data_IF_900275316240
#
_entry.id   IF_900275316240
#
_cell.length_a   1.000
_cell.length_b   1.000
_cell.length_c   1.000
_cell.angle_alpha   90.00
_cell.angle_beta   90.00
_cell.angle_gamma   90.00
#
_symmetry.space_group_name_H-M   'P 1'
#
loop_
_entity.id
_entity.type
_entity.pdbx_description
1 polymer ?
#
# COMPACT_ATOMS: atom_id res chain seq x y z
N UNK A 1 -7.62 -5.70 -14.43
CA UNK A 1 -6.80 -4.81 -13.71
C UNK A 1 -5.62 -5.96 -13.47
N UNK A 2 -4.09 -4.90 -13.29
CA UNK A 2 -3.49 -6.23 -12.86
C UNK A 2 -2.44 -5.18 -11.60
N UNK A 3 -1.50 -5.73 -10.92
CA UNK A 3 -1.26 -4.95 -9.75
C UNK A 3 0.34 -5.54 -9.43
N UNK A 4 1.03 -5.28 -9.52
CA UNK A 4 2.55 -5.71 -9.28
C UNK A 4 2.96 -4.77 -8.07
N UNK A 5 3.40 -5.75 -7.01
CA UNK A 5 4.48 -4.54 -5.96
C UNK A 5 5.96 -4.71 -6.21
N UNK A 6 6.73 -3.94 -6.75
CA UNK A 6 8.22 -3.41 -6.95
C UNK A 6 8.93 -3.86 -5.78
N UNK A 7 8.64 -3.31 -4.63
CA UNK A 7 9.11 -3.11 -3.44
C UNK A 7 8.01 -3.24 -2.78
N UNK A 8 8.22 -3.82 -1.19
CA UNK A 8 7.43 -3.65 0.14
C UNK A 8 7.91 -3.86 1.38
N UNK A 9 8.28 -2.78 2.13
CA UNK A 9 8.60 -2.90 3.80
C UNK A 9 9.41 -1.33 3.64
N UNK A 10 9.85 -1.53 5.08
CA UNK A 10 10.61 -0.47 5.84
C UNK A 10 12.11 0.31 4.79
N UNK A 11 12.18 -0.60 3.94
CA UNK A 11 13.36 0.21 2.42
C UNK A 11 13.14 0.61 1.58
N UNK A 12 11.68 0.52 1.39
CA UNK A 12 11.17 1.09 -0.10
C UNK A 12 9.45 0.57 -0.48
N UNK A 13 8.69 1.46 -0.48
CA UNK A 13 7.58 0.91 -0.67
C UNK A 13 6.96 1.64 -2.57
N UNK A 14 6.47 0.84 -3.18
CA UNK A 14 6.54 0.77 -4.68
C UNK A 14 5.51 -0.03 -5.17
N UNK A 15 4.17 0.29 -5.74
CA UNK A 15 3.03 -0.57 -6.19
C UNK A 15 3.06 -0.07 -7.64
N UNK A 16 2.87 -0.87 -8.74
CA UNK A 16 2.20 -0.58 -9.95
C UNK A 16 0.99 -1.09 -10.27
N UNK A 17 -0.15 -0.74 -10.50
CA UNK A 17 -1.52 -1.11 -11.00
C UNK A 17 -1.60 -0.39 -12.86
N UNK A 18 -1.62 -1.45 -13.27
CA UNK A 18 -2.04 -1.13 -14.58
C UNK A 18 -3.96 -1.83 -14.92
N UNK A 19 -4.15 -0.87 -15.78
CA UNK A 19 -5.60 -1.15 -16.66
C UNK A 19 -5.82 -0.79 -17.74
N UNK A 20 -6.27 -1.59 -18.82
CA UNK A 20 -6.19 -1.28 -19.90
C UNK A 20 -4.69 -0.33 -20.30
N UNK A 21 -4.88 1.05 -20.69
CA UNK A 21 -3.67 1.81 -20.70
C UNK A 21 -3.31 2.82 -20.16
N UNK A 22 -4.30 2.50 -18.92
CA UNK A 22 -3.84 3.67 -17.53
C UNK A 22 -2.66 2.70 -16.81
N UNK A 23 -1.57 3.63 -16.27
CA UNK A 23 -1.18 2.90 -15.70
C UNK A 23 -0.62 3.89 -14.37
N UNK A 24 -0.74 3.23 -12.88
CA UNK A 24 -0.31 3.91 -11.60
C UNK A 24 0.51 3.36 -10.92
N UNK A 25 1.51 4.54 -10.70
CA UNK A 25 2.42 4.18 -9.11
C UNK A 25 1.80 4.75 -7.69
N UNK A 26 1.85 3.89 -6.95
CA UNK A 26 1.62 3.98 -5.95
C UNK A 26 2.68 3.73 -4.86
N UNK A 27 3.42 5.37 -4.70
CA UNK A 27 4.21 6.06 -3.82
C UNK A 27 5.66 5.26 -4.78
N UNK A 28 7.16 6.11 -4.66
CA UNK A 28 8.02 5.80 -5.24
C UNK A 28 9.26 5.45 -3.99
N UNK A 29 8.63 4.65 -3.33
CA UNK A 29 10.43 4.51 -2.36
C UNK A 29 11.39 3.88 -2.79
N UNK A 30 11.36 3.51 -4.10
CA UNK A 30 12.82 2.69 -4.69
C UNK A 30 13.43 3.43 -5.73
N UNK A 31 14.41 3.30 -6.09
CA UNK A 31 15.52 3.82 -7.19
C UNK A 31 14.69 3.73 -8.45
N UNK A 32 14.42 5.09 -9.20
CA UNK A 32 14.07 5.21 -10.36
C UNK A 32 14.62 4.14 -11.54
N UNK A 33 15.40 3.66 -11.17
CA UNK A 33 16.26 2.56 -12.23
C UNK A 33 15.40 1.30 -11.68
N UNK A 34 14.92 0.88 -11.30
CA UNK A 34 14.02 -0.03 -10.68
C UNK A 34 12.78 0.03 -11.23
N UNK A 35 12.39 0.82 -11.16
CA UNK A 35 10.91 1.53 -11.99
C UNK A 35 11.06 1.22 -13.18
N UNK A 36 12.25 2.34 -14.18
CA UNK A 36 12.11 2.11 -15.46
C UNK A 36 12.43 0.71 -15.75
N UNK A 37 12.65 -0.48 -15.25
CA UNK A 37 13.21 -1.48 -15.94
C UNK A 37 12.10 -2.39 -16.03
N UNK A 38 10.57 -1.59 -15.70
CA UNK A 38 9.21 -2.17 -16.56
C UNK A 38 8.76 -1.95 -17.31
N UNK A 39 9.46 -0.81 -18.29
CA UNK A 39 9.03 -0.39 -19.45
C UNK A 39 7.94 0.71 -19.72
N UNK A 40 7.89 1.14 -18.40
CA UNK A 40 7.34 2.31 -18.41
C UNK A 40 7.18 3.36 -18.65
N UNK A 41 6.60 4.01 -20.22
CA UNK A 41 7.07 4.76 -20.57
C UNK A 41 5.67 5.89 -20.34
N UNK A 42 5.06 5.87 -19.89
CA UNK A 42 3.84 6.52 -19.69
C UNK A 42 2.82 6.79 -18.17
N UNK A 43 3.46 7.04 -17.23
CA UNK A 43 2.55 6.91 -16.40
C UNK A 43 1.81 8.41 -16.16
N UNK A 44 0.37 8.01 -15.97
CA UNK A 44 -1.14 8.49 -15.74
C UNK A 44 -0.85 9.63 -14.36
N UNK A 45 -0.23 8.75 -13.62
CA UNK A 45 -0.17 9.46 -11.99
C UNK A 45 0.54 8.76 -11.25
N UNK A 46 1.25 9.59 -10.04
CA UNK A 46 1.97 8.39 -9.05
C UNK A 46 0.73 9.18 -8.07
N UNK A 47 0.57 8.39 -7.15
CA UNK A 47 -0.41 8.40 -5.65
C UNK A 47 0.51 8.43 -4.65
N UNK A 48 0.66 9.26 -4.00
CA UNK A 48 1.49 9.46 -2.46
C UNK A 48 0.91 9.33 -1.45
N UNK A 49 1.26 8.25 -0.43
CA UNK A 49 0.48 7.36 0.44
C UNK A 49 1.01 8.79 1.75
N UNK A 50 2.28 9.03 1.98
CA UNK A 50 2.53 10.17 2.50
C UNK A 50 4.44 10.39 2.27
N UNK A 51 4.95 11.07 3.45
CA UNK A 51 6.35 11.42 2.81
C UNK A 51 7.37 10.64 3.39
N UNK A 52 7.66 10.16 4.40
CA UNK A 52 8.27 8.91 4.55
C UNK A 52 9.59 8.48 3.30
N UNK A 53 10.64 8.62 4.08
CA UNK A 53 11.80 8.60 2.96
C UNK A 53 11.31 6.80 2.37
N UNK A 54 11.17 5.72 2.70
CA UNK A 54 10.35 4.97 1.65
C UNK A 54 9.92 4.56 1.33
N UNK A 55 8.66 5.89 0.77
CA UNK A 55 7.58 5.91 0.02
C UNK A 55 8.18 7.01 -1.12
N UNK A 56 9.39 8.19 -0.82
CA UNK A 56 9.24 8.75 -1.87
C UNK A 56 10.78 8.76 -2.31
N UNK A 57 12.07 8.06 -1.91
CA UNK A 57 13.41 8.46 -2.27
C UNK A 57 13.95 8.55 -3.87
N UNK A 58 12.72 7.90 -4.57
CA UNK A 58 13.12 8.11 -6.09
C UNK A 58 12.49 9.04 -6.83
N UNK A 59 11.69 9.47 -6.13
CA UNK A 59 10.48 10.94 -6.28
C UNK A 59 11.39 11.83 -7.36
N UNK A 60 12.62 12.28 -6.72
CA UNK A 60 13.37 13.32 -6.87
C UNK A 60 14.14 13.36 -8.06
N UNK A 61 14.28 11.95 -8.63
CA UNK A 61 14.97 12.03 -9.78
C UNK A 61 13.64 11.42 -11.08
N UNK A 62 12.73 10.52 -10.47
CA UNK A 62 11.47 10.59 -11.60
C UNK A 62 11.48 12.02 -11.86
N UNK A 63 10.75 13.11 -10.95
CA UNK A 63 10.38 14.41 -11.27
C UNK A 63 11.02 15.29 -12.37
N UNK A 64 12.58 14.77 -12.28
CA UNK A 64 13.54 15.46 -13.43
C UNK A 64 13.47 15.52 -14.63
N UNK A 65 12.87 14.41 -15.06
CA UNK A 65 12.86 13.05 -16.13
C UNK A 65 11.44 13.33 -16.99
N UNK A 66 10.27 13.36 -16.05
CA UNK A 66 9.20 13.21 -16.44
C UNK A 66 8.16 13.81 -15.43
N UNK A 67 7.33 14.61 -16.39
CA UNK A 67 5.94 15.41 -15.60
C UNK A 67 4.69 15.03 -15.60
N UNK A 68 4.83 13.97 -14.51
CA UNK A 68 3.80 12.92 -14.46
C UNK A 68 3.03 13.47 -13.01
N UNK A 69 1.98 14.11 -13.02
CA UNK A 69 1.38 14.47 -11.70
C UNK A 69 1.27 13.73 -10.93
N UNK A 70 1.43 14.04 -9.04
CA UNK A 70 1.63 13.57 -8.23
C UNK A 70 0.50 13.61 -7.16
N UNK A 71 -0.83 12.67 -6.86
CA UNK A 71 -1.45 12.84 -6.21
C UNK A 71 -1.18 12.81 -4.81
N UNK A 72 -1.39 13.88 -3.79
CA UNK A 72 -1.23 13.35 -2.16
C UNK A 72 -2.14 14.19 -1.29
N UNK A 73 -1.97 13.90 -0.22
CA UNK A 73 -2.75 14.81 0.88
C UNK A 73 -2.18 16.09 0.98
N UNK A 74 -3.32 17.60 1.92
CA UNK A 74 -2.26 18.99 0.83
C UNK A 74 -1.51 18.88 2.17
N UNK A 75 -1.59 17.69 3.10
CA UNK A 75 -0.13 17.53 4.46
C UNK A 75 0.85 16.94 4.05
N UNK A 76 1.05 16.07 3.61
CA UNK A 76 1.82 15.64 2.54
C UNK A 76 2.32 16.04 1.24
N UNK A 77 1.64 16.83 0.95
CA UNK A 77 2.06 17.40 -0.55
C UNK A 77 2.61 19.12 -0.19
N UNK A 78 2.49 19.61 1.06
CA UNK A 78 3.33 20.59 1.50
C UNK A 78 4.91 20.24 2.05
N UNK A 79 4.96 18.75 2.62
CA UNK A 79 6.19 18.26 2.60
C UNK A 79 6.94 17.98 1.72
N UNK A 80 6.79 17.83 0.70
CA UNK A 80 6.87 17.16 -0.92
C UNK A 80 7.38 18.52 -1.02
N UNK A 81 6.86 19.79 -1.17
CA UNK A 81 6.84 21.09 -1.58
C UNK A 81 8.02 21.29 -1.01
N UNK A 82 8.46 21.17 0.27
CA UNK A 82 9.50 21.69 0.83
C UNK A 82 10.97 20.98 0.82
N UNK A 83 10.55 19.90 0.68
CA UNK A 83 11.63 18.67 0.47
C UNK A 83 11.91 18.48 -0.88
N UNK A 84 11.76 18.65 -2.35
CA UNK A 84 11.55 18.46 -3.39
C UNK A 84 11.53 19.61 -4.46
N UNK A 85 12.78 20.03 -5.27
CA UNK A 85 12.85 21.62 -5.63
C UNK A 85 11.60 20.61 -7.10
N UNK A 86 11.29 21.70 -7.96
CA UNK A 86 10.64 21.75 -8.99
C UNK A 86 8.97 21.33 -8.90
N UNK A 87 8.81 20.57 -7.60
CA UNK A 87 8.03 19.32 -7.07
C UNK A 87 6.38 19.87 -7.53
N UNK A 88 6.52 21.48 -7.21
CA UNK A 88 5.03 22.43 -7.01
C UNK A 88 4.21 22.08 -8.34
N UNK A 89 4.73 22.26 -9.77
CA UNK A 89 3.94 22.30 -10.75
C UNK A 89 3.02 20.93 -10.88
N UNK A 90 3.97 19.89 -10.52
CA UNK A 90 3.25 18.32 -10.60
C UNK A 90 2.50 17.91 -9.59
N UNK A 91 2.05 18.70 -8.32
CA UNK A 91 1.58 18.09 -7.15
C UNK A 91 0.03 18.47 -7.28
N UNK A 92 -0.83 17.63 -7.10
CA UNK A 92 -2.37 17.39 -7.36
C UNK A 92 -2.74 17.21 -5.72
N UNK A 93 -2.89 17.82 -5.30
CA UNK A 93 -3.60 18.06 -3.47
C UNK A 93 -4.82 17.02 -3.80
N UNK A 94 -5.17 16.35 -2.74
CA UNK A 94 -6.48 15.54 -2.74
C UNK A 94 -6.74 15.27 -1.52
N UNK A 95 -7.59 16.01 -0.83
CA UNK A 95 -8.14 15.54 0.89
C UNK A 95 -8.93 13.92 0.53
N UNK A 96 -8.27 13.66 2.01
CA UNK A 96 -8.96 12.56 2.40
C UNK A 96 -10.48 12.47 2.20
N UNK A 97 -11.05 11.30 2.13
CA UNK A 97 -12.71 11.06 1.57
C UNK A 97 -12.59 11.51 0.10
N UNK A 98 -12.12 12.31 -0.60
CA UNK A 98 -12.36 12.22 -1.77
C UNK A 98 -12.39 11.32 -2.89
N UNK A 99 -13.13 11.73 -4.13
CA UNK A 99 -12.87 10.80 -5.25
C UNK A 99 -12.19 11.95 -6.59
N UNK A 100 -11.39 11.28 -7.48
CA UNK A 100 -10.65 11.91 -8.60
C UNK A 100 -10.65 10.71 -9.34
N UNK A 101 -10.58 10.82 -10.68
CA UNK A 101 -9.97 10.29 -11.72
C UNK A 101 -8.30 10.23 -11.68
N UNK A 102 -7.51 8.98 -12.76
CA UNK A 102 -6.26 9.02 -13.10
C UNK A 102 -6.79 8.17 -13.78
N UNK A 103 -6.06 8.31 -15.13
CA UNK A 103 -6.50 7.95 -16.29
C UNK A 103 -7.77 7.27 -16.42
N UNK A 104 -8.56 6.15 -16.67
CA UNK A 104 -9.80 5.67 -16.63
C UNK A 104 -10.00 4.95 -15.65
N UNK A 105 -9.55 5.34 -14.27
CA UNK A 105 -9.29 4.75 -12.95
C UNK A 105 -10.53 5.85 -12.26
N UNK A 106 -11.21 5.33 -11.16
CA UNK A 106 -11.68 5.95 -10.00
C UNK A 106 -11.04 5.85 -9.18
N UNK A 107 -10.21 6.93 -8.26
CA UNK A 107 -9.66 6.63 -7.38
C UNK A 107 -10.56 7.21 -5.54
N UNK A 108 -10.51 6.56 -4.80
CA UNK A 108 -10.92 7.10 -3.57
C UNK A 108 -10.30 7.02 -2.43
N UNK A 109 -9.59 8.37 -2.07
CA UNK A 109 -8.29 8.57 -0.76
C UNK A 109 -9.04 8.50 0.16
N UNK A 110 -8.33 8.10 1.31
CA UNK A 110 -8.99 7.67 2.62
C UNK A 110 -7.94 7.82 3.66
N UNK A 111 -8.75 8.24 5.13
CA UNK A 111 -7.37 8.49 5.72
C UNK A 111 -6.75 7.67 6.61
N UNK A 112 -5.42 7.28 6.88
CA UNK A 112 -4.79 5.81 7.49
C UNK A 112 -3.76 6.68 9.11
N UNK A 113 -3.97 6.07 10.15
CA UNK A 113 -3.65 6.41 11.07
C UNK A 113 -1.93 6.44 11.14
N UNK A 114 -1.15 7.24 10.62
CA UNK A 114 0.16 7.28 10.82
C UNK A 114 0.57 8.47 11.15
N UNK A 115 2.12 8.39 11.59
CA UNK A 115 3.28 9.51 12.02
C UNK A 115 4.16 10.75 11.30
N UNK A 116 2.87 10.78 10.06
CA UNK A 116 2.57 11.67 8.99
C UNK A 116 2.71 12.86 9.04
N UNK A 117 2.88 13.72 8.15
CA UNK A 117 2.00 15.26 8.08
C UNK A 117 0.27 15.13 7.76
N UNK A 118 -0.25 14.27 7.09
CA UNK A 118 -1.40 13.41 6.64
C UNK A 118 -1.61 12.47 5.85
N UNK A 119 -1.44 11.02 6.48
CA UNK A 119 -1.10 9.82 5.55
C UNK A 119 -2.48 9.84 5.30
N UNK A 120 -2.31 9.05 4.09
CA UNK A 120 -3.37 8.39 3.30
C UNK A 120 -3.25 7.66 2.52
N UNK A 121 -4.13 6.46 2.21
CA UNK A 121 -4.00 5.49 1.19
C UNK A 121 -5.24 5.36 0.04
N UNK A 122 -5.52 4.06 -0.60
CA UNK A 122 -6.43 4.96 -1.63
C UNK A 122 -7.48 2.91 -1.91
N UNK A 123 -8.03 3.34 -2.55
CA UNK A 123 -8.95 2.12 -3.24
C UNK A 123 -9.22 2.70 -5.03
N UNK A 124 -9.05 2.06 -5.61
CA UNK A 124 -8.38 2.15 -7.39
C UNK A 124 -9.81 1.47 -8.07
N UNK A 125 -10.55 1.73 -8.38
CA UNK A 125 -11.57 1.15 -9.10
C UNK A 125 -11.50 1.30 -10.72
N UNK A 126 -11.81 0.41 -11.82
CA UNK A 126 -11.87 0.49 -13.09
C UNK A 126 -12.37 -0.41 -13.67
N UNK A 127 -12.12 -1.44 -14.62
CA UNK A 127 -12.25 -3.24 -14.27
C UNK A 127 -12.17 -4.37 -13.75
N UNK A 128 -11.57 -3.60 -12.70
CA UNK A 128 -11.51 -4.73 -11.36
C UNK A 128 -11.44 -3.36 -9.86
N UNK A 129 -11.42 -3.90 -9.33
CA UNK A 129 -11.30 -3.03 -7.28
C UNK A 129 -10.14 -3.38 -7.18
N UNK A 130 -8.94 -2.64 -6.50
CA UNK A 130 -7.67 -2.50 -5.88
C UNK A 130 -8.06 -1.91 -4.49
N UNK A 131 -7.63 -2.19 -3.31
CA UNK A 131 -7.68 -1.51 -1.86
C UNK A 131 -6.10 -1.40 -1.80
N UNK A 132 -5.89 -0.52 -1.22
CA UNK A 132 -4.09 -0.46 -0.25
C UNK A 132 -4.63 0.04 0.96
N UNK A 133 -4.07 -1.10 1.54
CA UNK A 133 -4.04 -0.39 3.13
C UNK A 133 -2.50 -0.64 4.29
N UNK A 134 -1.65 0.33 4.16
CA UNK A 134 -0.53 0.69 4.52
C UNK A 134 0.06 1.19 5.44
N UNK A 135 1.04 1.40 6.07
CA UNK A 135 1.38 2.27 7.22
C UNK A 135 0.06 3.18 7.62
N UNK A 136 -0.20 1.86 8.97
CA UNK A 136 -1.73 2.75 9.47
C UNK A 136 -1.08 1.56 10.95
N UNK A 137 -1.35 2.52 11.93
CA UNK A 137 -1.22 1.82 13.22
C UNK A 137 -2.64 1.23 13.65
N UNK A 138 -3.76 1.52 12.85
CA UNK A 138 -4.88 0.50 13.17
C UNK A 138 -6.26 1.00 12.24
N UNK A 139 -7.07 -0.15 11.51
CA UNK A 139 -8.05 0.12 10.61
C UNK A 139 -8.76 1.32 11.08
N UNK A 140 -8.52 2.22 10.17
CA UNK A 140 -9.50 3.89 10.51
C UNK A 140 -10.68 3.28 9.80
N UNK A 141 -12.22 3.85 10.81
CA UNK A 141 -13.53 4.06 10.18
C UNK A 141 -13.93 4.10 9.01
N UNK A 142 -12.61 5.24 8.03
CA UNK A 142 -12.87 5.40 7.05
C UNK A 142 -12.41 4.30 5.81
N UNK A 143 -11.50 3.94 6.31
CA UNK A 143 -10.61 2.52 5.80
C UNK A 143 -11.80 1.36 5.87
N UNK A 144 -12.50 0.99 6.99
CA UNK A 144 -13.17 0.41 6.69
C UNK A 144 -14.89 0.04 6.00
N UNK A 145 -14.69 1.28 5.82
CA UNK A 145 -16.01 1.91 4.89
C UNK A 145 -15.70 2.06 3.55
N UNK A 146 -14.41 2.12 3.02
CA UNK A 146 -14.24 2.46 2.03
C UNK A 146 -13.91 0.76 1.01
N UNK A 147 -13.37 0.30 1.71
CA UNK A 147 -12.07 -0.65 1.23
C UNK A 147 -13.25 -1.98 1.07
N UNK A 148 -14.28 -2.23 1.74
CA UNK A 148 -15.40 -3.61 1.45
C UNK A 148 -15.88 -3.58 -0.12
N UNK A 149 -15.55 -5.03 -0.47
CA UNK A 149 -15.94 -5.22 -1.58
C UNK A 149 -15.06 -4.80 -2.66
N UNK A 150 -13.60 -4.54 -2.46
CA UNK A 150 -12.49 -4.67 -3.41
C UNK A 150 -12.05 -5.86 -3.84
N UNK A 151 -12.12 -5.97 -4.99
CA UNK A 151 -12.06 -7.47 -5.31
C UNK A 151 -10.23 -8.15 -4.84
N UNK A 152 -9.29 -6.94 -4.98
CA UNK A 152 -7.66 -7.23 -4.66
C UNK A 152 -7.58 -6.19 -3.16
N UNK A 153 -6.82 -6.95 -2.61
CA UNK A 153 -6.50 -5.96 -1.04
C UNK A 153 -5.01 -6.10 -0.85
N UNK A 154 -3.81 -5.06 -0.87
CA UNK A 154 -2.82 -4.88 -0.31
C UNK A 154 -3.59 -4.57 1.05
N UNK A 155 -2.82 -5.34 1.82
CA UNK A 155 -2.98 -5.22 3.49
C UNK A 155 -1.67 -5.31 4.24
N UNK A 156 -1.04 -4.48 5.02
CA UNK A 156 -0.42 -4.08 6.02
C UNK A 156 -0.27 -5.44 6.69
N UNK A 157 0.60 -5.99 7.13
CA UNK A 157 1.50 -7.27 7.80
C UNK A 157 2.71 -7.05 8.48
N UNK A 158 3.01 -6.07 9.48
CA UNK A 158 3.83 -5.38 9.88
C UNK A 158 4.87 -6.29 10.95
N UNK A 159 4.14 -6.68 11.61
CA UNK A 159 4.91 -7.46 12.64
C UNK A 159 3.60 -8.21 13.52
N UNK A 160 4.59 -9.37 14.09
CA UNK A 160 4.73 -10.21 15.34
C UNK A 160 4.33 -9.83 16.55
N UNK A 161 3.35 -9.29 16.80
CA UNK A 161 3.27 -8.58 18.50
C UNK A 161 4.09 -9.09 19.54
N UNK A 162 4.70 -10.53 19.68
CA UNK A 162 5.62 -11.17 20.99
C UNK A 162 6.67 -11.19 20.19
N UNK A 163 6.91 -11.40 18.88
CA UNK A 163 8.45 -11.17 18.21
C UNK A 163 8.55 -9.74 18.70
N UNK A 164 8.29 -8.82 18.20
CA UNK A 164 8.35 -7.47 18.27
C UNK A 164 8.67 -7.35 19.59
N UNK A 165 7.51 -7.65 20.79
CA UNK A 165 7.99 -7.46 22.27
C UNK A 165 9.31 -7.93 22.69
N UNK A 166 9.51 -9.48 22.50
CA UNK A 166 11.03 -9.55 23.02
C UNK A 166 12.02 -9.47 22.16
N UNK A 167 11.79 -9.08 20.94
CA UNK A 167 12.93 -8.56 19.68
C UNK A 167 13.91 -7.33 20.06
N UNK A 168 14.97 -6.95 19.82
CA UNK A 168 16.39 -6.72 19.73
C UNK A 168 15.88 -4.73 19.89
N UNK A 169 14.72 -4.25 19.44
CA UNK A 169 14.16 -3.08 19.54
C UNK A 169 14.54 -2.42 20.93
N UNK A 170 14.95 -1.38 20.88
CA UNK A 170 14.58 -0.07 21.98
C UNK A 170 13.03 0.39 22.30
N UNK A 171 13.08 -0.29 23.55
CA UNK A 171 11.38 0.28 23.97
C UNK A 171 10.72 1.35 23.68
N UNK A 172 11.53 2.59 23.17
CA UNK A 172 10.59 3.45 22.52
C UNK A 172 10.08 3.46 20.92
N UNK A 173 11.28 2.48 20.64
CA UNK A 173 10.83 2.62 19.25
C UNK A 173 9.40 1.14 19.10
N UNK A 174 9.47 0.18 19.99
CA UNK A 174 8.56 -0.92 20.18
C UNK A 174 7.49 0.02 20.61
N UNK A 175 7.59 0.94 21.57
CA UNK A 175 6.10 1.76 21.63
C UNK A 175 5.49 2.61 20.68
N UNK A 176 6.56 3.03 19.46
CA UNK A 176 5.99 3.38 18.37
C UNK A 176 5.23 2.62 17.80
N UNK A 177 6.07 1.70 17.02
CA UNK A 177 5.33 0.83 15.99
C UNK A 177 4.21 -0.04 16.49
N UNK A 178 3.79 -0.37 18.22
CA UNK A 178 3.04 -0.50 18.98
C UNK A 178 1.46 0.41 19.07
N UNK A 179 1.51 1.56 18.94
CA UNK A 179 1.36 2.71 19.11
C UNK A 179 0.19 2.89 17.92
N UNK A 180 -1.17 3.87 18.39
CA UNK A 180 -2.13 3.86 17.25
C UNK A 180 -1.40 4.62 15.78
N UNK A 181 -0.38 4.93 15.70
CA UNK A 181 0.06 5.67 14.89
C UNK A 181 1.19 4.95 14.20
N UNK A 182 1.51 3.85 14.51
CA UNK A 182 2.61 2.98 14.54
C UNK A 182 2.21 2.02 13.00
N UNK A 183 2.27 1.00 12.78
CA UNK A 183 2.03 -0.12 12.05
C UNK A 183 1.17 -1.33 12.57
N UNK A 184 0.17 -1.60 11.63
CA UNK A 184 -0.61 -2.66 11.49
C UNK A 184 -0.26 -4.14 12.16
N UNK A 185 -0.47 -4.78 13.01
CA UNK A 185 -0.14 -6.07 13.43
C UNK A 185 -0.53 -6.99 12.57
N UNK A 186 -0.04 -8.40 12.53
CA UNK A 186 -0.50 -9.70 12.16
C UNK A 186 -1.84 -9.67 12.34
N UNK A 187 -2.13 -9.58 13.81
CA UNK A 187 -3.47 -9.87 14.33
C UNK A 187 -3.94 -9.40 13.47
N UNK A 188 -4.18 -7.59 14.04
CA UNK A 188 -5.08 -6.89 13.19
C UNK A 188 -5.19 -7.11 11.88
N UNK A 189 -4.20 -7.66 11.08
CA UNK A 189 -4.33 -7.80 9.55
C UNK A 189 -5.06 -9.00 9.36
N UNK A 190 -5.28 -10.06 10.51
CA UNK A 190 -5.99 -11.44 10.09
C UNK A 190 -7.16 -10.84 10.63
N UNK A 191 -7.57 -9.86 11.68
CA UNK A 191 -9.20 -9.29 12.24
C UNK A 191 -10.15 -8.87 10.58
N UNK A 192 -9.01 -7.74 10.16
CA UNK A 192 -9.49 -6.78 8.74
C UNK A 192 -9.37 -8.51 7.60
N UNK A 193 -8.36 -8.92 7.41
CA UNK A 193 -8.35 -9.88 6.25
C UNK A 193 -10.02 -10.67 6.23
N UNK A 194 -10.32 -10.99 7.65
CA UNK A 194 -12.00 -12.09 7.79
C UNK A 194 -12.79 -10.85 7.32
N UNK A 195 -12.74 -9.65 7.84
CA UNK A 195 -13.52 -8.98 7.31
C UNK A 195 -14.12 -9.30 6.11
N UNK A 196 -13.35 -8.37 5.01
CA UNK A 196 -12.68 -8.07 3.97
C UNK A 196 -13.66 -9.24 3.32
N UNK A 197 -12.96 -10.13 3.51
CA UNK A 197 -13.09 -11.66 2.80
C UNK A 197 -14.79 -12.05 2.46
N UNK A 198 -15.29 -12.19 3.34
CA UNK A 198 -16.87 -11.46 4.19
C UNK A 198 -17.36 -10.67 3.36
N UNK A 199 -16.72 -9.59 2.62
CA UNK A 199 -16.87 -8.65 2.13
C UNK A 199 -17.07 -8.85 0.44
N UNK A 200 -16.21 -9.72 0.41
CA UNK A 200 -16.05 -10.49 -1.15
C UNK A 200 -15.20 -10.39 -2.31
N UNK A 201 -14.50 -9.47 -0.82
CA UNK A 201 -12.49 -9.69 -1.58
C UNK A 201 -11.84 -11.03 -1.76
N UNK A 202 -11.36 -10.98 -2.97
CA UNK A 202 -10.37 -12.34 -3.31
C UNK A 202 -9.25 -12.74 -3.26
N UNK A 203 -8.63 -11.59 -3.44
CA UNK A 203 -7.01 -11.72 -3.09
C UNK A 203 -6.83 -10.93 -2.22
N UNK A 204 -5.73 -11.53 -1.36
CA UNK A 204 -5.19 -10.54 -0.05
C UNK A 204 -3.40 -11.08 -0.57
N UNK A 205 -2.62 -9.47 -0.46
CA UNK A 205 -1.41 -9.74 -0.39
C UNK A 205 -0.89 -9.06 0.93
N UNK A 206 -0.39 -9.65 1.52
CA UNK A 206 0.48 -9.27 2.73
C UNK A 206 1.20 -8.11 2.30
N UNK A 207 1.73 -6.80 2.69
CA UNK A 207 2.61 -6.21 2.13
C UNK A 207 3.09 -5.56 3.61
N UNK A 208 4.21 -4.56 3.29
CA UNK A 208 4.77 -4.25 4.13
C UNK A 208 5.45 -4.41 5.73
N UNK A 209 6.00 -5.75 5.37
CA UNK A 209 6.44 -6.68 6.66
C UNK A 209 7.80 -6.23 7.08
N UNK A 210 8.24 -6.20 8.87
CA UNK A 210 9.47 -5.90 9.14
C UNK A 210 10.30 -6.34 9.14
N UNK A 211 11.52 -6.45 8.80
CA UNK A 211 12.27 -7.17 8.35
C UNK A 211 12.69 -8.37 10.02
N UNK A 212 13.05 -7.09 11.17
CA UNK A 212 13.30 -7.80 12.28
C UNK A 212 12.15 -8.47 13.11
N UNK A 213 10.78 -8.10 12.85
CA UNK A 213 9.75 -8.28 13.69
C UNK A 213 8.85 -8.94 13.09
N UNK A 214 9.11 -9.61 12.05
CA UNK A 214 7.83 -10.44 11.53
C UNK A 214 8.89 -11.17 10.25
N UNK A 215 8.31 -12.27 9.84
CA UNK A 215 8.41 -13.32 8.67
C UNK A 215 7.47 -13.33 7.73
N UNK A 216 7.63 -13.69 6.58
CA UNK A 216 6.44 -13.96 5.60
C UNK A 216 5.44 -15.30 5.86
N UNK A 217 6.32 -16.04 6.37
CA UNK A 217 5.60 -17.62 7.05
C UNK A 217 4.49 -16.98 8.67
N UNK A 218 5.12 -16.68 9.26
CA UNK A 218 4.57 -15.66 10.08
C UNK A 218 3.37 -14.59 9.76
N UNK A 219 2.87 -13.87 8.81
CA UNK A 219 2.33 -12.72 8.29
C UNK A 219 1.19 -13.58 7.85
N UNK A 220 1.53 -15.09 6.88
CA UNK A 220 0.74 -15.61 6.29
C UNK A 220 0.26 -16.38 7.00
N UNK A 221 0.78 -17.61 8.31
CA UNK A 221 0.20 -18.26 8.96
C UNK A 221 -1.20 -17.53 9.74
N UNK A 222 -0.89 -16.55 10.05
CA UNK A 222 -1.86 -15.57 10.91
C UNK A 222 -2.77 -15.09 10.34
N UNK A 223 -2.98 -14.82 9.44
CA UNK A 223 -4.02 -14.72 8.27
C UNK A 223 -4.79 -15.64 7.82
N UNK A 224 -3.99 -16.65 7.33
CA UNK A 224 -4.39 -17.82 6.74
C UNK A 224 -5.41 -18.32 7.96
N UNK A 225 -5.37 -18.65 9.15
CA UNK A 225 -6.16 -19.07 10.55
C UNK A 225 -7.15 -18.69 10.79
N UNK A 226 -6.73 -17.19 10.36
CA UNK A 226 -8.25 -16.60 10.85
C UNK A 226 -9.09 -16.47 9.04
N UNK A 227 -8.68 -16.57 7.67
CA UNK A 227 -9.48 -16.47 7.03
C UNK A 227 -10.11 -18.24 7.15
N UNK A 228 -9.37 -19.53 7.41
CA UNK A 228 -9.52 -20.75 7.26
C UNK A 228 -10.88 -20.80 8.45
N UNK A 229 -10.43 -19.96 9.64
CA UNK A 229 -11.92 -20.03 10.59
C UNK A 229 -12.89 -19.22 10.42
N UNK A 230 -13.49 -18.51 9.47
CA UNK A 230 -14.51 -17.69 8.76
C UNK A 230 -14.63 -18.83 7.56
N UNK A 231 -14.29 -19.72 6.92
CA UNK A 231 -14.40 -20.85 6.30
C UNK A 231 -14.62 -19.57 4.72
N UNK A 232 -13.04 -18.45 4.82
CA UNK A 232 -13.30 -17.86 3.64
C UNK A 232 -12.35 -18.46 2.23
N UNK A 233 -13.11 -18.63 0.98
CA UNK A 233 -11.95 -18.89 0.41
C UNK A 233 -11.65 -17.77 -0.20
N UNK A 234 -10.23 -17.49 0.04
CA UNK A 234 -9.14 -16.45 -0.01
C UNK A 234 -8.32 -16.43 -0.76
N UNK A 235 -7.72 -16.19 -2.14
CA UNK A 235 -6.33 -16.04 -2.42
C UNK A 235 -5.14 -15.45 -1.45
N UNK A 236 -4.53 -16.14 -0.76
CA UNK A 236 -3.65 -15.25 -0.20
C UNK A 236 -2.23 -15.22 -0.05
N UNK A 237 -1.47 -14.07 -0.12
CA UNK A 237 -0.04 -13.62 -0.95
C UNK A 237 0.92 -12.89 0.26
N UNK A 238 1.96 -13.30 -0.10
CA UNK A 238 2.80 -12.73 0.81
C UNK A 238 4.04 -11.72 -0.57
N UNK A 239 3.46 -10.30 -0.55
CA UNK A 239 4.65 -9.19 -1.61
C UNK A 239 5.87 -9.44 -1.05
N UNK A 240 7.05 -9.91 -1.94
CA UNK A 240 7.97 -10.02 -1.88
C UNK A 240 8.78 -8.69 -1.96
N UNK A 241 9.51 -8.83 -1.07
CA UNK A 241 10.62 -7.22 0.01
C UNK A 241 10.60 -6.30 -1.23
N UNK A 242 12.24 -7.28 -1.86
CA UNK A 242 12.78 -6.40 -2.68
C UNK A 242 13.07 -6.87 -4.14
N UNK A 243 12.02 -7.91 -4.43
CA UNK A 243 11.75 -8.38 -6.19
C UNK A 243 10.80 -8.12 -6.58
N UNK A 244 10.75 -7.58 -7.78
CA UNK A 244 9.36 -7.67 -9.19
C UNK A 244 8.60 -8.59 -8.23
N UNK A 245 7.23 -8.64 -7.97
CA UNK A 245 6.27 -9.64 -7.80
C UNK A 245 5.40 -10.17 -9.06
N UNK A 246 5.24 -11.61 -9.29
CA UNK A 246 3.79 -11.85 -10.21
C UNK A 246 2.99 -11.11 -10.07
N UNK A 247 2.34 -10.99 -11.40
CA UNK A 247 1.10 -9.93 -11.56
C UNK A 247 -0.02 -10.18 -10.68
N UNK A 248 -0.47 -9.54 -9.88
CA UNK A 248 -1.53 -9.97 -8.87
C UNK A 248 -3.06 -9.75 -10.06
N UNK A 249 -3.79 -10.14 -9.88
CA UNK A 249 -5.49 -9.99 -10.95
C UNK A 249 -6.16 -10.29 -10.66
N UNK A 250 -7.23 -8.93 -10.80
CA UNK A 250 -8.27 -8.69 -10.12
C UNK A 250 -9.62 -9.60 -10.46
N UNK A 251 -9.47 -10.26 -11.79
CA UNK A 251 -10.44 -11.11 -12.19
C UNK A 251 -10.20 -12.59 -12.14
N UNK A 252 -9.52 -13.03 -12.06
CA UNK A 252 -8.41 -14.28 -12.05
C UNK A 252 -8.04 -15.30 -10.54
N UNK A 253 -8.32 -14.50 -9.53
CA UNK A 253 -7.59 -15.15 -8.38
C UNK A 253 -8.29 -16.63 -7.75
N UNK A 254 -9.73 -17.23 -8.85
CA UNK A 254 -9.54 -18.67 -8.54
C UNK A 254 -10.10 -18.85 -9.81
N UNK A 255 -10.22 -18.77 -10.97
CA UNK A 255 -10.18 -19.51 -12.07
C UNK A 255 -9.23 -20.39 -13.55
N UNK A 256 -8.00 -20.18 -12.87
CA UNK A 256 -7.31 -21.23 -13.13
C UNK A 256 -6.60 -22.63 -12.30
N UNK A 257 -7.43 -23.49 -13.03
CA UNK A 257 -7.36 -24.56 -12.93
C UNK A 257 -6.82 -25.59 -14.07
#
# INVERSE_FOLDING_TARGET
MTLHTLSSGSQGNCLLLSDGDTHILVDAGISTRRIKALSMDELDGILITHEHTDHISGLATLIKHHSIPLYASPGTARQLAYRLAGVEPLLRPREPGCQFEVGQCLVTAFETSHDAAQSMDYRIDGSGSVGILTDTGYVTDEAAQVLPGVSLLVLESNHDVEYLRSGPYPYTLKQRILGSQGHLSNDDAAAFAAQMAAGGTRCIVLAHLSRENNTPQRAYDTVRRALDACGASVELLVAPRDELSPAYETENALCRR
#
